data_IF_596915537339
#
_entry.id   IF_596915537339
#
_cell.length_a   1.000
_cell.length_b   1.000
_cell.length_c   1.000
_cell.angle_alpha   90.00
_cell.angle_beta   90.00
_cell.angle_gamma   90.00
#
_symmetry.space_group_name_H-M   'P 1'
#
loop_
_entity.id
_entity.type
_entity.pdbx_description
1 polymer ?
#
# COMPACT_ATOMS: atom_id res chain seq x y z
N UNK A 1 15.19 -8.28 -6.10
CA UNK A 1 15.21 -9.05 -4.83
C UNK A 1 16.41 -8.23 -3.83
N UNK A 2 17.60 -8.89 -4.24
CA UNK A 2 18.83 -8.70 -3.20
C UNK A 2 18.89 -7.16 -3.19
N UNK A 3 18.82 -6.60 -4.36
CA UNK A 3 18.85 -4.65 -3.99
C UNK A 3 17.91 -4.52 -2.94
N UNK A 4 16.32 -4.75 -2.93
CA UNK A 4 15.42 -4.18 -2.05
C UNK A 4 15.98 -5.29 -0.59
N UNK A 5 16.43 -6.02 -0.76
CA UNK A 5 16.92 -6.94 0.55
C UNK A 5 17.96 -5.88 1.59
N UNK A 6 18.66 -5.81 0.61
CA UNK A 6 20.09 -4.71 0.91
C UNK A 6 19.65 -3.17 1.51
N UNK A 7 18.17 -3.08 0.94
CA UNK A 7 18.00 -1.25 0.76
C UNK A 7 17.16 -1.31 2.13
N UNK A 8 16.58 -2.81 2.45
CA UNK A 8 15.57 -2.49 3.54
C UNK A 8 16.28 -3.36 5.07
N UNK A 9 17.68 -3.55 5.01
CA UNK A 9 18.30 -4.03 5.70
C UNK A 9 17.69 -5.21 6.21
N UNK A 10 17.19 -6.09 5.40
CA UNK A 10 17.14 -7.85 5.81
C UNK A 10 17.68 -8.76 4.77
N UNK A 11 17.65 -10.11 5.36
CA UNK A 11 18.61 -10.74 4.48
C UNK A 11 17.62 -11.50 3.55
N UNK A 12 18.27 -12.12 2.53
CA UNK A 12 17.52 -12.72 1.65
C UNK A 12 18.22 -14.25 1.54
N UNK A 13 17.61 -15.02 2.78
CA UNK A 13 17.59 -16.34 3.39
C UNK A 13 17.12 -17.65 2.46
N UNK A 14 16.53 -17.39 1.49
CA UNK A 14 15.99 -18.46 1.06
C UNK A 14 14.90 -18.23 -0.19
N UNK A 15 14.91 -19.01 -1.19
CA UNK A 15 13.60 -18.90 -2.12
C UNK A 15 13.21 -20.12 -2.78
N UNK A 16 12.08 -20.09 -3.86
CA UNK A 16 11.91 -21.82 -4.30
C UNK A 16 11.17 -21.02 -5.58
N UNK A 17 11.68 -22.35 -6.36
CA UNK A 17 11.38 -21.65 -8.10
C UNK A 17 10.58 -23.39 -8.40
N UNK A 18 9.50 -23.26 -8.88
CA UNK A 18 8.22 -23.96 -9.13
C UNK A 18 8.14 -23.91 -10.91
N UNK A 19 8.21 -24.57 -12.04
CA UNK A 19 8.29 -24.51 -13.24
C UNK A 19 6.40 -25.38 -13.17
N UNK A 20 5.59 -24.68 -13.56
CA UNK A 20 4.01 -25.49 -13.26
C UNK A 20 3.24 -24.72 -14.74
N UNK A 21 3.84 -25.45 -15.82
CA UNK A 21 3.28 -25.45 -17.70
C UNK A 21 2.07 -25.57 -17.72
N UNK A 22 1.24 -26.70 -17.04
CA UNK A 22 -0.02 -26.68 -16.81
C UNK A 22 -1.38 -25.60 -16.51
N UNK A 23 0.04 -24.84 -15.40
CA UNK A 23 -1.08 -23.71 -14.95
C UNK A 23 -0.14 -21.95 -15.41
N UNK A 24 0.44 -22.13 -15.76
CA UNK A 24 1.02 -20.71 -15.97
C UNK A 24 1.76 -20.97 -17.63
N UNK A 25 0.76 -20.17 -18.71
CA UNK A 25 1.44 -19.92 -20.01
C UNK A 25 2.55 -19.75 -20.46
N UNK A 26 3.26 -19.52 -21.42
CA UNK A 26 4.71 -19.38 -21.54
C UNK A 26 4.86 -17.72 -21.87
N UNK A 27 6.17 -17.45 -20.65
CA UNK A 27 6.40 -16.44 -20.57
C UNK A 27 5.93 -15.90 -19.18
N UNK A 28 4.57 -16.64 -18.51
CA UNK A 28 4.37 -15.86 -17.32
C UNK A 28 5.03 -16.93 -16.39
N UNK A 29 4.91 -16.06 -15.23
CA UNK A 29 5.08 -15.79 -13.85
C UNK A 29 4.41 -15.51 -13.16
N UNK A 30 4.19 -16.06 -11.60
CA UNK A 30 4.12 -15.18 -10.28
C UNK A 30 5.02 -15.33 -9.40
N UNK A 31 4.64 -14.28 -8.32
CA UNK A 31 5.45 -14.16 -7.27
C UNK A 31 5.04 -14.02 -5.81
N UNK A 32 5.75 -14.65 -4.67
CA UNK A 32 5.10 -14.40 -3.01
C UNK A 32 6.27 -14.38 -2.61
N UNK A 33 6.21 -13.23 -1.69
CA UNK A 33 7.37 -12.46 -1.10
C UNK A 33 7.09 -13.19 0.39
N UNK A 34 7.80 -13.54 0.73
CA UNK A 34 7.96 -13.38 2.87
C UNK A 34 8.93 -13.35 3.15
N UNK A 35 8.63 -11.97 4.87
CA UNK A 35 9.37 -11.42 5.02
C UNK A 35 8.76 -11.63 6.80
N UNK A 36 10.15 -11.74 7.92
CA UNK A 36 10.38 -12.18 8.73
C UNK A 36 10.65 -11.34 9.62
N UNK A 37 9.98 -10.11 10.20
CA UNK A 37 10.73 -9.12 12.04
C UNK A 37 10.76 -9.90 12.84
N UNK A 38 11.28 -8.84 14.21
CA UNK A 38 11.31 -9.16 15.09
C UNK A 38 10.89 -8.25 15.81
N UNK A 39 10.27 -7.88 17.00
CA UNK A 39 10.04 -6.71 17.84
C UNK A 39 10.05 -6.89 19.50
N UNK A 40 10.38 -6.06 20.30
CA UNK A 40 9.74 -6.55 21.30
C UNK A 40 7.89 -6.32 21.77
N UNK A 41 7.26 -7.12 22.44
CA UNK A 41 5.92 -6.95 22.69
C UNK A 41 5.71 -5.90 22.91
N UNK A 42 5.98 -5.06 24.04
CA UNK A 42 5.89 -3.55 24.23
C UNK A 42 6.05 -2.34 23.57
N UNK A 43 6.67 -2.57 22.01
CA UNK A 43 6.98 -2.09 21.31
C UNK A 43 5.92 -2.35 20.22
N UNK A 44 4.89 -3.02 19.79
CA UNK A 44 3.96 -3.76 19.28
C UNK A 44 3.12 -2.19 18.83
N UNK A 45 3.31 -2.25 17.23
CA UNK A 45 2.41 -1.07 16.72
C UNK A 45 1.06 -1.59 15.60
N UNK A 46 -0.15 -1.09 16.10
CA UNK A 46 -0.71 0.38 16.25
C UNK A 46 -0.73 -0.08 17.79
N UNK A 47 -0.29 0.92 18.90
CA UNK A 47 -0.58 1.42 20.38
C UNK A 47 -2.06 1.95 20.07
N UNK A 48 -3.19 1.22 19.66
CA UNK A 48 -4.23 1.70 19.59
C UNK A 48 -4.65 2.53 20.46
N UNK A 49 -4.83 2.11 22.03
CA UNK A 49 -5.27 3.33 23.31
C UNK A 49 -4.55 4.30 23.23
N UNK A 50 -3.67 4.80 22.75
CA UNK A 50 -2.70 5.76 22.64
C UNK A 50 -2.88 6.87 21.61
N UNK A 51 -3.95 6.30 20.71
CA UNK A 51 -4.76 7.30 19.50
C UNK A 51 -5.66 8.09 20.15
N UNK A 52 -5.09 9.52 19.75
CA UNK A 52 -6.06 10.51 20.11
C UNK A 52 -6.27 11.49 19.89
N UNK A 53 -7.78 12.00 19.38
CA UNK A 53 -7.98 13.31 18.66
C UNK A 53 -7.05 14.28 19.10
N UNK A 54 -6.06 14.84 17.74
CA UNK A 54 -5.38 15.96 17.58
C UNK A 54 -4.15 15.57 17.50
N UNK A 55 -3.87 13.89 17.56
CA UNK A 55 -2.61 13.49 16.73
C UNK A 55 -2.62 13.81 15.54
N UNK A 56 -1.25 13.93 15.15
CA UNK A 56 -1.00 14.26 13.54
C UNK A 56 -0.83 12.81 12.97
N UNK A 57 -0.93 13.48 11.42
CA UNK A 57 -1.01 12.32 10.75
C UNK A 57 -0.02 12.87 9.57
N UNK A 58 1.09 11.77 9.47
CA UNK A 58 1.87 12.24 8.49
C UNK A 58 1.74 11.11 7.33
N UNK A 59 2.48 11.97 6.09
CA UNK A 59 2.35 10.87 4.87
C UNK A 59 3.60 11.29 4.43
N UNK A 60 3.93 9.70 3.85
CA UNK A 60 5.65 9.70 2.98
C UNK A 60 4.93 9.71 1.68
N UNK A 61 5.60 10.58 0.87
CA UNK A 61 5.22 10.13 -0.76
C UNK A 61 5.45 9.19 -1.20
N UNK A 62 4.82 8.03 -1.97
CA UNK A 62 4.85 7.11 -3.00
C UNK A 62 6.05 7.69 -4.28
N UNK A 63 6.35 6.39 -4.73
CA UNK A 63 7.14 6.93 -5.56
C UNK A 63 6.49 6.26 -7.14
N UNK A 64 4.80 6.43 -7.21
CA UNK A 64 4.25 6.42 -8.48
C UNK A 64 3.33 5.38 -7.88
N UNK A 65 2.60 4.86 -8.23
CA UNK A 65 1.19 3.85 -8.14
C UNK A 65 1.72 2.58 -7.35
N UNK A 66 2.94 2.39 -7.01
CA UNK A 66 3.70 1.69 -6.59
C UNK A 66 3.20 0.01 -7.26
N UNK A 67 2.72 -1.17 -6.36
CA UNK A 67 2.31 -2.13 -6.55
C UNK A 67 0.34 -2.96 -6.70
N UNK A 68 -0.16 -1.86 -6.34
CA UNK A 68 -1.16 -2.02 -6.08
C UNK A 68 -2.65 -1.08 -7.35
N UNK A 69 -3.68 -1.75 -7.53
CA UNK A 69 -4.39 -1.09 -8.69
C UNK A 69 -4.10 -1.52 -10.32
N UNK A 70 -3.29 -2.08 -10.22
CA UNK A 70 -2.69 -2.16 -11.71
C UNK A 70 -3.58 -3.10 -12.75
N UNK A 71 -4.79 -3.90 -11.95
CA UNK A 71 -6.19 -4.69 -13.19
C UNK A 71 -6.45 -3.65 -13.44
N UNK A 72 -7.40 -2.37 -13.05
CA UNK A 72 -7.46 -1.31 -13.69
C UNK A 72 -6.58 -0.70 -14.58
N UNK A 73 -5.38 -0.24 -14.33
CA UNK A 73 -4.35 0.13 -15.40
C UNK A 73 -4.15 -0.31 -16.55
N UNK A 74 -4.25 -2.03 -16.26
CA UNK A 74 -4.29 -3.06 -17.49
C UNK A 74 -5.55 -2.76 -18.48
N UNK A 75 -6.69 -2.36 -17.53
CA UNK A 75 -8.31 -2.34 -18.46
C UNK A 75 -8.18 -1.02 -18.90
N UNK A 76 -7.19 0.06 -18.37
CA UNK A 76 -6.96 1.17 -19.47
C UNK A 76 -6.29 1.35 -20.30
N UNK A 77 -5.56 0.45 -20.18
CA UNK A 77 -4.69 0.54 -21.90
C UNK A 77 -5.31 -0.82 -22.33
N UNK A 78 -5.96 -1.32 -22.11
CA UNK A 78 -7.07 -2.45 -23.27
C UNK A 78 -8.21 -1.14 -24.09
N UNK A 79 -9.18 -0.20 -23.30
CA UNK A 79 -10.00 0.44 -23.33
C UNK A 79 -9.26 2.06 -24.65
N UNK A 80 -7.75 2.55 -24.48
CA UNK A 80 -7.10 3.24 -24.94
C UNK A 80 -6.87 2.87 -26.17
N UNK A 81 -6.03 1.80 -26.11
CA UNK A 81 -5.30 1.08 -27.45
C UNK A 81 -3.77 1.69 -26.88
N UNK A 82 -3.78 2.54 -26.22
CA UNK A 82 -1.88 2.89 -25.96
C UNK A 82 -1.22 1.52 -25.81
N UNK A 83 0.13 1.68 -26.24
CA UNK A 83 0.94 1.03 -25.98
C UNK A 83 1.94 1.38 -24.76
N UNK A 84 2.17 0.51 -23.86
CA UNK A 84 3.14 0.07 -22.86
C UNK A 84 4.93 1.45 -23.31
N UNK A 85 5.01 0.80 -24.77
CA UNK A 85 6.19 1.11 -25.32
C UNK A 85 6.46 3.03 -25.93
N UNK A 86 4.85 3.59 -25.96
CA UNK A 86 4.82 5.20 -25.92
C UNK A 86 4.98 5.96 -24.43
N UNK A 87 5.64 6.88 -25.13
CA UNK A 87 6.01 8.05 -24.00
C UNK A 87 4.80 8.43 -23.48
N UNK A 88 4.84 8.50 -21.82
CA UNK A 88 3.84 8.29 -21.14
C UNK A 88 3.65 10.34 -20.98
N UNK A 89 2.24 10.35 -21.19
CA UNK A 89 2.30 11.90 -21.50
C UNK A 89 2.23 12.59 -19.88
N UNK A 90 2.09 11.79 -18.78
CA UNK A 90 2.88 12.11 -17.47
C UNK A 90 4.14 12.42 -16.89
N UNK A 91 4.72 11.56 -17.64
CA UNK A 91 6.08 11.42 -17.35
C UNK A 91 6.84 13.01 -17.24
N UNK A 92 7.63 13.70 -16.43
CA UNK A 92 8.74 14.73 -16.62
C UNK A 92 9.96 14.48 -16.92
N UNK A 93 9.91 13.16 -17.43
CA UNK A 93 11.54 12.46 -17.84
C UNK A 93 11.68 11.71 -19.32
N UNK A 94 10.66 11.59 -19.87
CA UNK A 94 10.32 11.33 -21.24
C UNK A 94 10.34 9.56 -21.17
N UNK A 95 9.90 9.21 -20.01
CA UNK A 95 9.77 7.55 -20.19
C UNK A 95 8.27 7.39 -20.26
N UNK A 96 8.48 6.20 -21.38
CA UNK A 96 7.55 5.39 -21.25
C UNK A 96 6.41 4.90 -20.31
N UNK A 97 5.59 4.37 -20.73
CA UNK A 97 4.24 4.09 -20.02
C UNK A 97 4.94 3.15 -19.19
N UNK A 98 5.14 1.77 -19.77
CA UNK A 98 5.60 0.77 -18.86
C UNK A 98 7.05 1.28 -18.12
N UNK A 99 7.71 2.16 -18.43
CA UNK A 99 9.08 2.38 -17.93
C UNK A 99 8.17 3.42 -16.43
N UNK A 100 7.41 4.14 -16.71
CA UNK A 100 6.70 4.83 -15.66
C UNK A 100 5.92 3.86 -14.27
N UNK A 101 4.78 2.72 -14.68
CA UNK A 101 4.09 2.04 -14.23
C UNK A 101 5.19 0.64 -13.35
N UNK A 102 6.46 0.18 -14.35
CA UNK A 102 7.55 -0.04 -13.45
C UNK A 102 8.34 0.44 -12.56
N UNK A 103 7.93 1.43 -12.11
CA UNK A 103 8.98 2.50 -11.43
C UNK A 103 9.04 1.70 -9.66
N UNK A 104 9.64 1.32 -9.25
CA UNK A 104 9.89 0.09 -7.72
C UNK A 104 8.92 1.21 -7.21
N UNK A 105 8.61 0.31 -6.18
CA UNK A 105 7.55 0.82 -4.81
C UNK A 105 8.74 1.20 -3.89
N UNK A 106 8.71 2.03 -3.23
CA UNK A 106 9.64 2.85 -2.32
C UNK A 106 9.90 1.87 -1.07
N UNK A 107 10.98 2.14 -0.86
CA UNK A 107 11.30 0.81 0.49
C UNK A 107 11.53 1.96 1.83
N UNK A 108 10.10 1.72 2.79
CA UNK A 108 10.43 2.80 3.98
C UNK A 108 11.41 2.26 5.29
N UNK A 109 11.51 0.77 5.09
CA UNK A 109 12.02 0.42 6.49
C UNK A 109 13.24 1.38 6.97
N UNK A 110 14.53 1.55 6.12
CA UNK A 110 15.32 2.25 6.70
C UNK A 110 15.53 3.90 6.78
N UNK A 111 14.01 4.28 6.07
CA UNK A 111 13.53 5.48 6.45
C UNK A 111 12.55 6.02 7.82
N UNK A 112 12.12 4.83 7.97
CA UNK A 112 11.02 4.62 9.19
C UNK A 112 11.33 4.47 10.51
N UNK A 113 12.37 3.35 10.16
CA UNK A 113 13.27 2.21 11.26
C UNK A 113 13.91 3.02 13.04
N UNK A 114 14.57 3.74 12.09
CA UNK A 114 15.38 4.75 13.27
C UNK A 114 14.51 5.44 13.90
N UNK A 115 13.23 6.39 13.18
CA UNK A 115 12.10 6.84 14.06
C UNK A 115 11.03 6.41 14.96
N UNK A 116 11.12 5.16 14.27
CA UNK A 116 10.28 4.32 14.86
C UNK A 116 10.48 4.15 16.59
N UNK A 117 12.06 3.99 16.53
CA UNK A 117 12.40 3.30 17.59
C UNK A 117 12.63 4.22 18.75
N UNK A 118 12.03 5.86 18.54
CA UNK A 118 12.21 6.50 19.94
C UNK A 118 10.73 6.83 19.89
N UNK A 119 9.68 5.21 20.16
CA UNK A 119 9.10 5.50 20.93
C UNK A 119 7.78 6.48 20.79
N UNK A 120 7.90 7.32 20.26
CA UNK A 120 6.51 9.01 19.67
C UNK A 120 5.66 7.90 18.96
N UNK A 121 5.70 7.11 17.73
CA UNK A 121 4.84 6.48 17.37
C UNK A 121 3.64 5.82 17.32
N UNK A 122 2.66 6.36 17.20
CA UNK A 122 1.09 5.14 17.83
C UNK A 122 0.54 4.41 16.56
N UNK A 123 1.08 5.07 15.76
CA UNK A 123 0.37 3.59 14.27
C UNK A 123 1.19 3.89 13.40
N UNK A 124 1.89 3.16 11.79
CA UNK A 124 1.67 2.91 11.03
C UNK A 124 1.32 2.56 10.21
N UNK A 125 0.38 2.47 8.59
CA UNK A 125 0.32 1.94 7.99
C UNK A 125 0.16 2.14 6.39
N UNK A 126 0.95 1.17 5.67
CA UNK A 126 1.29 1.27 4.32
C UNK A 126 0.34 1.04 3.01
N UNK A 127 0.05 1.87 2.46
CA UNK A 127 -1.16 2.02 1.32
C UNK A 127 -0.64 1.30 0.45
N UNK A 128 -1.82 0.45 0.62
CA UNK A 128 -1.71 -0.90 -0.85
C UNK A 128 -3.59 -1.00 -1.31
N UNK A 129 -3.65 -2.25 -1.62
CA UNK A 129 -4.39 -2.62 -2.25
C UNK A 129 -5.69 -2.04 -0.96
N UNK A 130 -6.99 -1.31 -1.62
CA UNK A 130 -7.55 -0.66 -1.30
C UNK A 130 -7.73 0.90 -0.74
N UNK A 131 -6.29 1.37 -1.31
CA UNK A 131 -5.92 2.47 -1.22
C UNK A 131 -6.04 3.50 0.41
N UNK A 132 -6.20 4.40 0.89
CA UNK A 132 -5.71 5.40 1.75
C UNK A 132 -7.46 4.99 2.15
N UNK A 133 -8.08 5.14 2.02
CA UNK A 133 -9.55 4.23 2.83
C UNK A 133 -9.74 3.37 2.76
N UNK A 134 -9.23 1.73 2.62
CA UNK A 134 -9.06 0.68 3.59
C UNK A 134 -8.06 0.03 4.57
N UNK A 135 -7.20 1.00 4.15
CA UNK A 135 -5.81 0.79 4.79
C UNK A 135 -5.81 1.27 6.26
N UNK A 136 -5.92 3.22 6.11
CA UNK A 136 -5.98 3.88 7.59
C UNK A 136 -6.82 2.81 8.53
N UNK A 137 -8.40 2.81 8.24
CA UNK A 137 -9.03 2.22 9.47
C UNK A 137 -8.32 1.06 10.41
N UNK A 138 -7.66 -0.11 9.19
CA UNK A 138 -6.95 -1.15 9.84
C UNK A 138 -5.93 -0.46 11.42
N UNK A 139 -5.61 0.76 11.22
CA UNK A 139 -4.90 0.94 12.51
C UNK A 139 -5.29 2.40 13.62
N UNK A 140 -6.60 2.32 13.25
CA UNK A 140 -7.29 3.00 14.03
C UNK A 140 -8.95 2.64 15.28
N UNK A 141 -8.65 3.23 15.99
CA UNK A 141 -10.05 3.04 17.09
C UNK A 141 -11.18 3.22 16.42
N UNK A 142 -12.45 2.45 16.09
CA UNK A 142 -13.62 2.39 15.08
C UNK A 142 -14.48 3.75 15.74
N UNK A 143 -14.43 4.76 17.01
CA UNK A 143 -14.58 5.47 17.67
C UNK A 143 -13.65 7.29 16.57
N UNK A 144 -12.61 6.50 16.02
CA UNK A 144 -11.90 8.06 15.54
C UNK A 144 -11.61 7.91 14.40
N UNK A 145 -11.47 9.35 13.38
CA UNK A 145 -11.24 9.35 11.95
C UNK A 145 -10.23 10.01 12.20
N UNK A 146 -9.66 9.84 10.55
CA UNK A 146 -8.35 10.93 10.42
C UNK A 146 -8.74 11.90 9.17
N UNK A 147 -8.81 13.04 9.54
CA UNK A 147 -8.97 13.93 8.67
C UNK A 147 -7.74 14.79 7.73
N UNK A 148 -7.36 14.10 6.80
CA UNK A 148 -6.53 14.71 5.67
C UNK A 148 -6.89 15.46 4.60
N UNK A 149 -5.75 16.74 4.42
CA UNK A 149 -5.87 17.89 3.13
C UNK A 149 -5.36 17.48 1.88
N UNK A 150 -6.08 17.09 0.71
CA UNK A 150 -5.32 16.59 -0.57
C UNK A 150 -4.44 17.94 -0.94
N UNK A 151 -4.41 19.44 -0.61
CA UNK A 151 -4.03 20.51 -1.04
C UNK A 151 -2.41 20.34 0.09
N UNK A 152 -1.77 19.54 1.08
CA UNK A 152 -0.98 19.30 1.68
C UNK A 152 0.39 18.37 0.96
N UNK A 153 0.15 17.33 0.44
CA UNK A 153 0.87 16.99 -0.53
C UNK A 153 0.55 16.98 -2.07
N UNK A 154 1.92 16.99 -2.68
CA UNK A 154 1.84 16.50 -4.75
C UNK A 154 1.19 15.53 -4.25
N UNK A 155 0.33 15.66 -5.37
CA UNK A 155 -0.44 13.86 -6.02
C UNK A 155 0.46 13.59 -7.37
N UNK A 156 0.91 13.00 -7.41
CA UNK A 156 1.74 12.26 -8.95
C UNK A 156 0.64 12.34 -9.95
N UNK A 157 1.15 12.72 -11.42
CA UNK A 157 0.34 13.56 -12.57
C UNK A 157 -0.05 12.09 -12.96
N UNK A 158 0.31 11.03 -12.67
CA UNK A 158 -0.06 9.81 -12.82
C UNK A 158 -1.87 9.00 -12.38
N UNK A 159 -1.46 9.83 -11.52
CA UNK A 159 -3.61 9.77 -10.65
C UNK A 159 -4.11 10.50 -11.64
N UNK A 160 -3.92 11.63 -11.86
CA UNK A 160 -5.28 12.53 -12.94
C UNK A 160 -4.85 11.98 -14.15
N UNK A 161 -4.16 11.26 -14.42
CA UNK A 161 -4.16 10.78 -15.95
C UNK A 161 -4.98 9.29 -16.02
N UNK A 162 -4.78 8.85 -14.77
CA UNK A 162 -5.34 7.37 -14.84
C UNK A 162 -7.43 7.76 -14.43
N UNK A 163 -7.19 8.71 -13.67
CA UNK A 163 -8.61 9.03 -13.53
C UNK A 163 -9.04 9.53 -14.98
N UNK A 164 -8.54 10.27 -15.52
CA UNK A 164 -8.89 10.70 -16.74
C UNK A 164 -9.14 9.93 -18.09
N UNK A 165 -7.92 8.86 -18.03
CA UNK A 165 -8.17 7.97 -19.24
C UNK A 165 -9.20 6.70 -18.56
N UNK A 166 -9.34 6.13 -17.74
CA UNK A 166 -10.48 5.81 -16.99
C UNK A 166 -11.85 5.96 -16.44
N UNK A 167 -11.66 7.35 -16.79
CA UNK A 167 -13.12 7.72 -16.37
C UNK A 167 -13.54 7.32 -14.91
N UNK A 168 -12.45 7.56 -13.86
CA UNK A 168 -12.51 6.96 -12.60
C UNK A 168 -12.55 7.66 -11.21
N UNK A 169 -13.89 7.82 -10.94
CA UNK A 169 -14.23 9.49 -9.86
C UNK A 169 -13.46 8.80 -8.25
N UNK A 170 -13.22 10.56 -8.37
CA UNK A 170 -12.00 10.27 -6.84
C UNK A 170 -12.65 9.27 -6.05
N UNK A 171 -13.53 9.08 -5.14
CA UNK A 171 -13.93 8.27 -4.17
C UNK A 171 -12.93 6.68 -4.42
N UNK A 172 -13.55 6.43 -5.83
CA UNK A 172 -12.66 5.11 -6.37
C UNK A 172 -11.18 5.47 -6.42
N UNK A 173 -10.40 6.57 -6.97
CA UNK A 173 -9.09 6.51 -7.00
C UNK A 173 -8.36 6.31 -5.70
N UNK A 174 -9.45 6.80 -4.47
CA UNK A 174 -8.93 6.84 -3.00
C UNK A 174 -8.83 5.42 -2.84
N UNK A 175 -9.91 4.61 -2.95
CA UNK A 175 -10.36 3.25 -3.03
C UNK A 175 -9.59 1.95 -3.49
N UNK A 176 -8.94 2.66 -4.82
CA UNK A 176 -7.95 1.90 -5.78
C UNK A 176 -6.32 2.23 -5.23
N UNK A 177 -5.72 3.55 -5.66
CA UNK A 177 -4.42 3.77 -4.92
C UNK A 177 -3.91 4.36 -4.28
N UNK A 178 -3.09 4.52 -3.83
CA UNK A 178 -1.99 5.45 -2.89
C UNK A 178 -2.04 7.04 -3.39
N UNK A 179 -2.88 6.96 -3.92
CA UNK A 179 -2.80 8.98 -4.56
C UNK A 179 -1.92 9.78 -4.10
N UNK A 180 -0.50 9.30 -4.29
CA UNK A 180 0.94 9.94 -3.76
C UNK A 180 1.33 10.03 -2.45
N UNK A 181 0.56 9.37 -1.96
CA UNK A 181 0.85 8.49 -0.10
C UNK A 181 1.57 7.38 -0.14
N UNK A 182 2.58 6.44 0.14
CA UNK A 182 2.89 5.45 0.12
C UNK A 182 2.81 4.89 1.54
N UNK A 183 2.62 5.58 2.88
CA UNK A 183 2.58 5.24 4.26
C UNK A 183 2.34 6.54 4.70
N UNK A 184 1.09 5.75 5.87
CA UNK A 184 1.11 7.28 6.62
C UNK A 184 1.78 6.85 8.26
N UNK A 185 1.85 7.87 9.25
CA UNK A 185 2.40 7.88 10.17
C UNK A 185 1.62 8.57 11.06
N UNK A 186 0.65 8.13 12.48
CA UNK A 186 -0.10 8.84 13.50
C UNK A 186 1.09 8.71 14.64
N UNK A 187 1.20 10.19 15.00
CA UNK A 187 1.67 10.56 16.49
C UNK A 187 1.57 11.49 17.27
N UNK A 188 2.06 11.96 18.36
CA UNK A 188 1.33 13.14 19.40
C UNK A 188 2.40 14.37 17.78
N UNK A 189 1.49 15.22 18.46
CA UNK A 189 1.38 16.67 17.64
C UNK A 189 2.67 17.40 18.00
N UNK A 190 3.40 17.38 19.44
CA UNK A 190 4.30 18.31 19.73
C UNK A 190 5.83 17.06 19.38
N UNK A 191 5.73 16.41 18.40
CA UNK A 191 6.83 16.13 18.07
C UNK A 191 7.10 15.99 16.69
N UNK A 192 8.36 16.77 16.19
CA UNK A 192 8.74 16.93 14.83
C UNK A 192 9.84 16.42 14.65
N UNK A 193 9.85 14.96 15.16
CA UNK A 193 11.02 14.34 14.37
C UNK A 193 10.89 13.69 12.79
N UNK A 194 10.05 13.39 12.72
CA UNK A 194 9.15 13.30 11.36
C UNK A 194 9.74 14.49 9.99
N UNK A 195 10.40 15.19 10.67
CA UNK A 195 10.54 16.02 9.35
C UNK A 195 12.20 15.88 9.29
N UNK A 196 12.71 14.68 9.53
CA UNK A 196 13.85 14.04 9.47
C UNK A 196 13.67 13.29 8.32
N UNK A 197 12.16 12.29 7.85
CA UNK A 197 12.07 11.87 7.16
C UNK A 197 12.12 12.57 5.46
N UNK A 198 12.18 11.98 4.49
CA UNK A 198 12.61 12.93 3.40
C UNK A 198 11.70 13.31 2.93
N UNK A 199 10.92 13.94 2.20
CA UNK A 199 9.62 14.43 1.85
C UNK A 199 8.36 14.60 2.19
N UNK A 200 8.45 13.93 3.75
CA UNK A 200 7.68 13.42 4.62
C UNK A 200 6.67 15.35 4.56
N UNK A 201 5.18 14.72 5.00
CA UNK A 201 4.40 15.85 5.32
C UNK A 201 3.18 15.68 6.14
N UNK A 202 3.21 16.59 7.43
CA UNK A 202 1.81 16.31 8.31
C UNK A 202 0.64 16.72 6.54
N UNK A 203 -0.04 16.05 6.58
CA UNK A 203 -1.57 15.82 6.19
C UNK A 203 -2.23 16.31 6.40
N UNK A 204 -2.84 15.99 7.82
CA UNK A 204 -3.65 15.98 8.67
C UNK A 204 -3.56 15.85 10.50
N UNK A 205 -4.43 15.35 10.77
CA UNK A 205 -4.97 15.27 12.15
C UNK A 205 -5.81 13.86 12.36
N UNK A 206 -5.95 13.32 13.11
CA UNK A 206 -6.81 12.53 14.35
C UNK A 206 -8.20 13.28 14.56
N UNK A 207 -9.48 13.16 14.29
CA UNK A 207 -10.56 13.33 14.76
C UNK A 207 -11.06 12.88 15.29
N UNK A 208 -12.34 13.15 15.87
CA UNK A 208 -13.41 12.02 16.51
C UNK A 208 -14.20 11.52 14.95
N UNK A 209 -14.64 10.06 15.09
CA UNK A 209 -15.63 9.79 13.80
C UNK A 209 -16.80 9.74 14.26
N UNK A 210 -18.25 11.06 13.63
CA UNK A 210 -19.50 10.94 13.68
C UNK A 210 -20.38 9.32 13.78
N UNK A 211 -21.50 9.43 14.24
CA UNK A 211 -21.88 8.34 14.20
C UNK A 211 -22.63 7.70 12.51
N UNK A 212 -22.11 6.71 12.36
CA UNK A 212 -21.58 6.37 11.12
C UNK A 212 -21.30 7.06 10.15
N UNK A 213 -20.39 7.95 10.50
CA UNK A 213 -19.18 8.37 9.69
C UNK A 213 -18.14 7.83 9.40
N UNK A 214 -17.61 8.72 7.90
CA UNK A 214 -16.04 7.80 7.19
C UNK A 214 -15.06 7.74 8.16
N UNK A 215 -14.34 7.00 8.92
CA UNK A 215 -13.22 6.84 9.25
C UNK A 215 -11.59 7.65 8.25
N UNK A 216 -12.28 7.39 7.32
CA UNK A 216 -11.32 8.72 6.58
C UNK A 216 -11.58 9.92 5.74
N UNK A 217 -11.25 11.02 5.93
CA UNK A 217 -12.18 11.92 5.36
C UNK A 217 -10.61 12.46 4.92
N UNK A 218 -10.60 12.48 3.36
CA UNK A 218 -10.05 13.22 2.24
C UNK A 218 -10.32 14.83 1.22
N UNK A 219 -10.12 15.99 2.43
CA UNK A 219 -10.35 17.06 1.79
C UNK A 219 -10.11 17.64 0.21
N UNK A 220 -10.81 18.49 -0.05
CA UNK A 220 -10.35 18.88 -1.20
C UNK A 220 -9.68 18.00 -2.41
N UNK A 221 -9.91 16.60 -2.15
CA UNK A 221 -9.42 15.64 -3.07
C UNK A 221 -9.82 15.65 -4.30
N UNK A 222 -11.20 15.59 -4.99
CA UNK A 222 -11.86 16.03 -5.82
C UNK A 222 -11.51 17.42 -6.76
N UNK A 223 -11.27 18.39 -5.90
CA UNK A 223 -11.15 19.75 -7.02
C UNK A 223 -9.66 19.18 -7.44
N UNK A 224 -8.90 19.25 -6.06
CA UNK A 224 -7.28 18.89 -6.81
C UNK A 224 -7.41 17.78 -8.07
N UNK A 225 -8.04 16.76 -8.13
CA UNK A 225 -8.24 15.79 -8.98
C UNK A 225 -8.85 16.37 -10.11
N UNK A 226 -9.65 17.19 -10.35
CA UNK A 226 -10.33 17.38 -11.29
C UNK A 226 -9.93 18.65 -12.18
N UNK A 227 -8.78 19.14 -11.28
CA UNK A 227 -8.19 20.53 -11.89
C UNK A 227 -7.27 20.22 -13.13
N UNK A 228 -6.59 18.67 -12.60
CA UNK A 228 -5.86 18.20 -13.45
C UNK A 228 -6.12 17.30 -14.22
N UNK A 229 -7.83 16.59 -14.03
CA UNK A 229 -7.63 15.68 -15.07
C UNK A 229 -7.97 16.71 -16.32
N UNK A 230 -8.89 18.05 -16.04
CA UNK A 230 -8.91 18.35 -17.56
C UNK A 230 -7.88 18.71 -18.21
N UNK A 231 -6.46 18.52 -17.94
CA UNK A 231 -5.60 18.62 -19.02
C UNK A 231 -4.92 17.10 -19.82
N UNK A 232 -5.79 15.99 -19.52
CA UNK A 232 -5.72 14.88 -19.82
C UNK A 232 -6.71 14.99 -21.07
N UNK A 233 -8.04 15.74 -20.86
CA UNK A 233 -8.92 14.91 -21.63
C UNK A 233 -9.17 16.00 -22.82
N UNK A 234 -8.97 14.81 -24.18
CA UNK A 234 -8.46 14.84 -25.40
C UNK A 234 -9.83 14.66 -26.30
N UNK A 235 -10.66 15.81 -26.63
CA UNK A 235 -11.71 15.23 -27.56
C UNK A 235 -12.83 14.57 -26.88
N UNK A 236 -14.05 14.57 -27.54
CA UNK A 236 -15.33 13.79 -27.46
C UNK A 236 -15.26 12.52 -27.30
N UNK A 237 -13.83 11.53 -27.05
CA UNK A 237 -14.23 10.07 -27.38
C UNK A 237 -14.86 10.03 -26.09
N UNK A 238 -15.88 8.61 -25.94
CA UNK A 238 -16.61 8.75 -24.15
C UNK A 238 -15.83 7.53 -24.04
N UNK A 239 -15.09 7.82 -23.18
CA UNK A 239 -14.31 6.66 -22.13
C UNK A 239 -15.13 6.06 -21.27
N UNK A 240 -15.64 4.73 -20.96
CA UNK A 240 -16.70 4.47 -20.08
C UNK A 240 -16.54 4.42 -18.87
N UNK A 241 -16.81 4.54 -18.31
CA UNK A 241 -16.12 4.33 -16.56
C UNK A 241 -15.94 3.02 -16.68
N UNK A 242 -14.41 3.31 -15.80
CA UNK A 242 -14.03 1.89 -15.13
C UNK A 242 -14.37 2.40 -13.48
N UNK A 243 -14.35 0.73 -13.00
CA UNK A 243 -14.67 0.85 -11.52
C UNK A 243 -13.61 -0.37 -10.86
N UNK A 244 -12.82 -0.46 -10.23
CA UNK A 244 -11.96 -1.33 -9.87
C UNK A 244 -12.34 -2.64 -10.04
N UNK A 245 -13.67 -2.81 -9.81
CA UNK A 245 -14.77 -4.27 -9.59
C UNK A 245 -14.53 -4.46 -11.08
N UNK A 246 -15.16 -3.56 -11.76
CA UNK A 246 -15.17 -3.95 -12.99
C UNK A 246 -13.95 -4.39 -14.37
N UNK A 247 -12.79 -4.32 -13.29
CA UNK A 247 -11.44 -4.60 -14.11
C UNK A 247 -10.79 -5.92 -13.09
N UNK A 248 -11.83 -6.62 -12.55
CA UNK A 248 -12.21 -7.93 -12.34
C UNK A 248 -11.53 -8.12 -10.80
N UNK A 249 -11.82 -6.79 -9.85
CA UNK A 249 -11.39 -6.95 -8.67
C UNK A 249 -12.54 -6.52 -7.78
N UNK A 250 -12.70 -7.49 -7.23
CA UNK A 250 -13.74 -7.27 -6.30
C UNK A 250 -13.64 -7.94 -4.80
N UNK A 251 -12.71 -6.78 -3.93
CA UNK A 251 -12.72 -6.21 -2.48
C UNK A 251 -13.67 -7.08 -1.64
N UNK A 252 -14.77 -6.77 -1.75
CA UNK A 252 -15.80 -7.25 -1.18
C UNK A 252 -16.60 -8.58 -1.15
N UNK A 253 -16.02 -9.67 -2.28
CA UNK A 253 -15.84 -10.61 -2.43
C UNK A 253 -14.41 -11.00 -1.71
N UNK A 254 -13.31 -10.52 -1.54
CA UNK A 254 -12.20 -10.92 -1.20
C UNK A 254 -12.36 -11.00 0.50
N UNK A 255 -13.02 -9.83 0.95
CA UNK A 255 -13.08 -9.45 2.15
C UNK A 255 -14.16 -10.74 3.06
N UNK A 256 -15.15 -11.07 2.32
CA UNK A 256 -15.89 -12.46 2.60
C UNK A 256 -15.49 -13.82 2.69
N UNK A 257 -14.68 -13.50 1.67
CA UNK A 257 -13.71 -14.75 1.40
C UNK A 257 -12.79 -15.02 2.64
N UNK A 258 -12.16 -13.38 3.33
CA UNK A 258 -11.29 -14.00 4.60
C UNK A 258 -12.26 -14.53 5.60
N UNK A 259 -13.73 -13.73 5.82
CA UNK A 259 -13.77 -13.46 7.03
C UNK A 259 -14.99 -15.27 7.18
N UNK A 260 -14.57 -15.88 5.80
CA UNK A 260 -15.31 -17.29 5.83
C UNK A 260 -13.97 -18.36 6.37
N UNK A 261 -13.08 -17.88 5.92
CA UNK A 261 -11.92 -19.06 6.23
C UNK A 261 -11.29 -18.65 7.77
N UNK A 262 -11.72 -17.61 8.36
CA UNK A 262 -11.04 -17.00 9.66
C UNK A 262 -11.28 -18.38 10.52
N UNK A 263 -12.73 -18.90 10.72
CA UNK A 263 -12.57 -19.71 11.90
C UNK A 263 -12.03 -21.19 11.48
N UNK A 264 -11.38 -21.31 10.03
CA UNK A 264 -10.42 -22.29 9.92
C UNK A 264 -9.44 -22.08 10.38
N UNK A 265 -8.72 -20.83 10.30
CA UNK A 265 -7.40 -20.36 10.61
C UNK A 265 -7.25 -20.31 11.83
N UNK A 266 -8.46 -19.85 12.88
CA UNK A 266 -8.12 -19.81 14.14
C UNK A 266 -8.52 -21.67 14.98
N UNK A 267 -8.49 -22.25 14.01
CA UNK A 267 -8.39 -23.90 14.76
C UNK A 267 -7.35 -24.64 14.48
N UNK A 268 -6.39 -23.98 13.72
CA UNK A 268 -4.68 -24.37 13.74
C UNK A 268 -4.28 -23.13 15.00
N UNK A 269 -4.49 -22.51 15.91
CA UNK A 269 -4.16 -21.71 16.78
C UNK A 269 -3.53 -22.34 18.05
N UNK A 270 -2.34 -21.81 18.12
CA UNK A 270 -1.39 -22.60 19.24
C UNK A 270 -1.01 -21.47 20.24
N UNK A 271 -0.21 -21.69 21.07
CA UNK A 271 0.31 -21.06 21.89
C UNK A 271 1.35 -20.16 21.50
N UNK A 272 1.31 -19.06 21.83
CA UNK A 272 2.05 -18.01 21.38
C UNK A 272 1.22 -16.85 20.02
N UNK A 273 0.49 -17.89 19.41
CA UNK A 273 -0.14 -16.38 18.00
C UNK A 273 -1.02 -15.55 18.66
N UNK A 274 -0.88 -14.15 18.70
CA UNK A 274 -1.51 -13.14 18.77
C UNK A 274 -2.33 -12.47 17.77
N UNK A 275 -3.35 -12.30 17.71
CA UNK A 275 -4.10 -11.76 16.80
C UNK A 275 -4.90 -12.74 15.57
N UNK A 276 -5.33 -12.41 14.29
CA UNK A 276 -5.98 -13.59 13.51
C UNK A 276 -5.70 -12.85 12.37
N UNK A 277 -6.38 -13.23 10.66
CA UNK A 277 -6.57 -13.05 10.15
C UNK A 277 -7.19 -11.41 9.85
N UNK A 278 -6.69 -10.43 8.83
CA UNK A 278 -7.27 -9.38 9.19
C UNK A 278 -5.80 -8.13 9.29
N UNK A 279 -4.98 -8.25 9.97
CA UNK A 279 -4.15 -7.25 9.94
C UNK A 279 -2.96 -7.92 8.75
N UNK A 280 -2.31 -6.78 8.85
CA UNK A 280 -0.84 -6.39 8.01
C UNK A 280 0.10 -7.71 8.41
N UNK A 281 0.49 -8.36 9.24
CA UNK A 281 1.23 -9.55 9.14
C UNK A 281 0.50 -10.57 10.87
N UNK A 282 1.24 -11.80 10.37
CA UNK A 282 0.77 -12.45 11.84
C UNK A 282 1.88 -12.58 12.79
N UNK A 283 1.31 -12.64 14.11
CA UNK A 283 1.95 -12.33 15.02
C UNK A 283 2.39 -13.75 15.96
N UNK A 284 3.19 -13.77 16.46
CA UNK A 284 4.24 -15.21 17.44
C UNK A 284 4.71 -14.36 18.60
N UNK A 285 3.98 -14.24 19.57
CA UNK A 285 5.13 -14.50 20.90
C UNK A 285 6.18 -15.80 21.50
N UNK A 286 7.43 -15.59 21.20
CA UNK A 286 8.43 -16.49 21.35
C UNK A 286 8.15 -16.86 22.99
N UNK A 287 8.27 -16.42 23.87
CA UNK A 287 7.56 -16.17 25.47
C UNK A 287 6.27 -17.05 25.78
N UNK A 288 5.47 -17.07 25.14
CA UNK A 288 4.26 -18.24 25.56
C UNK A 288 4.62 -19.77 25.41
N UNK A 289 5.53 -20.04 24.94
CA UNK A 289 5.92 -21.33 24.33
C UNK A 289 6.92 -21.59 25.47
N UNK A 290 7.48 -20.78 26.39
CA UNK A 290 8.01 -21.78 27.62
C UNK A 290 9.51 -21.18 27.57
N UNK A 291 9.70 -19.83 27.07
CA UNK A 291 11.16 -19.41 26.15
C UNK A 291 12.02 -18.43 27.57
N UNK A 292 13.39 -18.22 27.66
CA UNK A 292 13.49 -17.51 28.60
C UNK A 292 14.21 -16.16 27.54
N UNK A 293 13.46 -15.29 26.92
CA UNK A 293 13.79 -14.34 25.65
C UNK A 293 13.64 -13.37 26.77
N UNK A 294 14.03 -11.74 26.79
CA UNK A 294 13.35 -10.76 26.47
C UNK A 294 12.37 -10.35 25.61
N UNK A 295 11.23 -10.76 25.98
CA UNK A 295 10.05 -10.66 25.69
C UNK A 295 10.11 -10.51 24.20
N UNK A 296 10.33 -11.23 22.91
CA UNK A 296 10.41 -11.13 21.27
C UNK A 296 9.08 -11.02 20.82
N UNK A 297 8.80 -10.56 20.12
CA UNK A 297 7.80 -11.44 18.98
C UNK A 297 8.03 -11.58 17.28
N UNK A 298 7.64 -12.65 16.78
CA UNK A 298 7.72 -12.76 15.08
C UNK A 298 6.48 -12.10 14.49
N UNK A 299 7.36 -11.32 13.74
CA UNK A 299 5.89 -10.99 12.67
C UNK A 299 5.84 -11.56 11.65
N UNK A 300 5.30 -12.17 10.69
CA UNK A 300 5.40 -12.37 9.89
C UNK A 300 4.56 -12.06 8.34
N UNK A 301 5.01 -11.36 7.62
CA UNK A 301 3.67 -10.58 6.97
C UNK A 301 4.19 -11.23 5.27
N UNK A 302 3.09 -11.45 4.01
CA UNK A 302 3.12 -12.59 3.25
C UNK A 302 2.12 -11.72 2.55
N UNK A 303 2.95 -11.24 1.02
CA UNK A 303 2.34 -10.25 0.00
C UNK A 303 2.86 -10.67 -1.73
N UNK A 304 2.24 -10.62 -2.75
CA UNK A 304 2.38 -10.99 -3.94
C UNK A 304 2.84 -9.45 -4.59
N UNK A 305 3.21 -8.98 -5.79
CA UNK A 305 3.05 -7.94 -7.11
C UNK A 305 2.42 -8.05 -7.12
N UNK A 306 1.00 -8.77 -7.71
CA UNK A 306 -0.18 -8.38 -8.29
C UNK A 306 0.49 -8.47 -9.71
N UNK A 307 -0.66 -7.70 -10.35
CA UNK A 307 -1.05 -7.45 -12.30
C UNK A 307 -0.14 -6.76 -12.87
N UNK A 308 0.71 -6.00 -11.89
CA UNK A 308 2.16 -5.46 -12.18
C UNK A 308 3.13 -6.34 -12.86
N UNK A 309 2.82 -7.79 -12.67
CA UNK A 309 3.67 -8.76 -13.48
C UNK A 309 3.61 -8.76 -14.92
N UNK A 310 1.97 -8.39 -15.26
CA UNK A 310 1.54 -8.64 -16.88
C UNK A 310 2.34 -7.09 -17.50
N UNK A 311 3.07 -6.12 -16.79
CA UNK A 311 3.64 -4.71 -17.35
C UNK A 311 4.90 -5.28 -17.92
N UNK A 312 5.03 -5.92 -16.37
CA UNK A 312 6.95 -6.27 -16.52
C UNK A 312 7.27 -7.85 -17.94
N UNK A 313 6.09 -8.63 -17.64
CA UNK A 313 6.32 -9.52 -18.66
C UNK A 313 6.20 -9.55 -20.01
N UNK A 314 5.47 -8.37 -20.19
CA UNK A 314 5.08 -7.41 -21.53
C UNK A 314 6.20 -6.60 -22.01
N UNK A 315 7.31 -6.01 -21.07
CA UNK A 315 8.10 -5.61 -21.71
C UNK A 315 9.32 -6.18 -21.56
N UNK A 316 9.51 -7.60 -21.10
CA UNK A 316 10.84 -8.47 -20.79
C UNK A 316 11.56 -7.15 -19.47
N UNK A 317 10.94 -6.65 -18.63
CA UNK A 317 11.77 -5.91 -17.72
C UNK A 317 11.26 -6.24 -16.33
N UNK A 318 12.26 -7.74 -16.15
CA UNK A 318 11.91 -7.78 -14.34
C UNK A 318 12.79 -8.12 -13.28
N UNK A 319 13.87 -6.59 -13.73
CA UNK A 319 14.64 -6.32 -12.55
C UNK A 319 14.24 -5.30 -11.40
N UNK A 320 12.97 -4.75 -12.00
CA UNK A 320 12.26 -3.68 -10.80
C UNK A 320 11.18 -4.67 -9.83
N UNK A 321 10.43 -5.71 -10.30
CA UNK A 321 9.06 -6.60 -9.18
C UNK A 321 9.98 -6.91 -8.45
N UNK A 322 11.24 -7.63 -8.56
CA UNK A 322 11.88 -8.02 -7.51
C UNK A 322 12.03 -7.01 -5.70
N UNK A 323 12.09 -6.07 -6.02
CA UNK A 323 12.26 -4.73 -5.09
C UNK A 323 10.88 -4.24 -4.78
N UNK A 324 9.52 -4.40 -5.54
CA UNK A 324 7.86 -4.45 -5.35
C UNK A 324 7.71 -5.94 -4.34
N UNK A 325 8.23 -6.72 -4.54
CA UNK A 325 7.87 -8.08 -4.24
C UNK A 325 8.34 -7.66 -2.28
N UNK A 326 9.84 -7.37 -2.51
CA UNK A 326 10.44 -7.14 -0.87
C UNK A 326 9.22 -5.88 -0.35
N UNK A 327 8.97 -4.52 -0.61
CA UNK A 327 8.71 -3.70 -0.46
C UNK A 327 7.18 -3.96 -0.15
N UNK A 328 6.68 -4.92 -0.33
CA UNK A 328 5.09 -5.03 -0.65
C UNK A 328 4.74 -6.21 1.06
N UNK A 329 6.32 -6.82 1.67
CA UNK A 329 6.21 -7.40 2.48
C UNK A 329 6.98 -7.17 3.70
N UNK A 330 7.79 -6.17 3.21
CA UNK A 330 8.62 -5.23 4.43
C UNK A 330 8.12 -3.79 5.15
N UNK A 331 7.34 -3.01 4.41
CA UNK A 331 6.57 -2.09 4.63
C UNK A 331 5.18 -2.34 5.49
N UNK A 332 5.02 -3.73 5.54
CA UNK A 332 3.36 -3.81 5.92
C UNK A 332 3.95 -4.96 7.35
#
# INVERSE_FOLDING_TARGET
>A
LQYGCRKSNCALIGGETAEMPSMYGKGKYDLAGYCVGITEYDELLPKINDIHVGDVVIGLPSSGIHSNGFSLVNKIFEQTGYKLTDIAEFSDCGKSYGMEFLTPTRLYVAETLPFLRNGYVKALAHITGGGLLENIPRILPKHLSVQIDALTWKIPKVFSWLAAHGNVDANEMLRTFNCGIGMIIIMPRNDIEWETIPEARMIGSVTQCDENGPQVIVKNFKEVLHKEVAHWKKGDKEVTSICYKGSGVDITAGNALVDNIKPHAKSTNRKGVIGGLGSFGGLFRINDCGTKFEDPMLVLATDGVGTKLKIAQQLGIHNTVGIDLVAMSNND
#
